data_IF_614071102981
#
_entry.id   IF_614071102981
#
_cell.length_a   1.000
_cell.length_b   1.000
_cell.length_c   1.000
_cell.angle_alpha   90.00
_cell.angle_beta   90.00
_cell.angle_gamma   90.00
#
_symmetry.space_group_name_H-M   'P 1'
#
loop_
_entity.id
_entity.type
_entity.pdbx_description
1 polymer ?
#
# COMPACT_ATOMS: atom_id res chain seq x y z
N UNK A 1 -4.58 26.62 -21.55
CA UNK A 1 -5.67 24.92 -21.00
C UNK A 1 -4.43 23.88 -20.79
N UNK A 2 -4.49 23.62 -19.68
CA UNK A 2 -3.53 23.01 -18.44
C UNK A 2 -3.57 21.32 -19.09
N UNK A 3 -2.54 21.12 -19.82
CA UNK A 3 -2.18 19.25 -19.90
C UNK A 3 -2.73 18.90 -18.31
N UNK A 4 -4.01 18.04 -18.33
CA UNK A 4 -4.46 17.32 -17.06
C UNK A 4 -3.49 16.03 -17.22
N UNK A 5 -2.47 16.42 -16.15
CA UNK A 5 -1.64 15.07 -15.86
C UNK A 5 -1.98 13.55 -16.08
N UNK A 6 -1.18 12.96 -17.12
CA UNK A 6 -2.01 11.53 -17.42
C UNK A 6 -2.31 10.33 -15.85
N UNK A 7 -1.40 11.08 -14.43
CA UNK A 7 -1.98 10.52 -13.28
C UNK A 7 -1.47 11.74 -12.28
N UNK A 8 -2.84 12.38 -11.98
CA UNK A 8 -3.09 13.32 -11.19
C UNK A 8 -2.20 13.11 -9.95
N UNK A 9 -1.89 14.10 -8.89
CA UNK A 9 -1.68 14.25 -8.10
C UNK A 9 -2.33 14.21 -6.73
N UNK A 10 -2.48 13.85 -5.71
CA UNK A 10 -2.97 13.61 -4.47
C UNK A 10 -3.78 14.64 -4.31
N UNK A 11 -5.26 14.14 -3.87
CA UNK A 11 -6.09 15.28 -3.43
C UNK A 11 -6.09 15.37 -1.96
N UNK A 12 -5.78 15.12 -1.24
CA UNK A 12 -5.63 15.53 0.11
C UNK A 12 -6.84 15.70 0.63
N UNK A 13 -7.13 16.97 1.36
CA UNK A 13 -8.05 17.68 2.36
C UNK A 13 -8.01 18.95 2.02
N UNK A 14 -9.02 19.63 2.23
CA UNK A 14 -9.45 20.88 2.19
C UNK A 14 -8.50 21.29 2.84
N UNK A 15 -7.91 20.72 4.25
CA UNK A 15 -7.42 21.91 5.00
C UNK A 15 -5.90 21.50 4.82
N UNK A 16 -5.00 20.93 3.84
CA UNK A 16 -3.48 20.41 3.14
C UNK A 16 -3.13 19.07 3.51
N UNK A 17 -3.73 18.87 4.03
CA UNK A 17 -3.59 16.71 4.84
C UNK A 17 -3.76 15.89 4.16
N UNK A 18 -2.80 15.24 4.17
CA UNK A 18 -3.03 13.53 3.17
C UNK A 18 -2.72 12.24 3.96
N UNK A 19 -3.64 11.83 4.12
CA UNK A 19 -4.13 10.66 4.35
C UNK A 19 -4.64 9.30 3.21
N UNK A 20 -3.14 8.74 2.79
CA UNK A 20 -2.77 7.82 1.53
C UNK A 20 -2.74 6.66 2.40
N UNK A 21 -4.12 5.46 1.67
CA UNK A 21 -3.94 4.22 1.75
C UNK A 21 -3.27 3.64 0.93
N UNK A 22 -2.03 3.24 0.52
CA UNK A 22 -1.67 2.28 -0.36
C UNK A 22 -1.96 0.60 -0.44
N UNK A 23 -2.91 -0.18 -1.37
CA UNK A 23 -3.10 -1.41 -1.52
C UNK A 23 -2.22 -1.86 -2.84
N UNK A 24 -2.90 -3.20 -3.35
CA UNK A 24 -2.14 -3.70 -3.73
C UNK A 24 -1.47 -5.38 -3.46
N UNK A 25 -1.03 -6.37 -4.17
CA UNK A 25 -0.85 -7.59 -4.08
C UNK A 25 0.83 -7.91 -2.92
N UNK A 26 1.00 -8.77 -2.26
CA UNK A 26 2.55 -9.27 -1.83
C UNK A 26 3.73 -8.85 -2.57
N UNK A 27 4.74 -7.87 -2.53
CA UNK A 27 5.60 -7.85 -3.19
C UNK A 27 5.81 -6.74 -4.29
N UNK A 28 4.47 -5.74 -4.49
CA UNK A 28 4.10 -4.46 -5.63
C UNK A 28 5.22 -3.74 -5.31
N UNK A 29 5.89 -3.38 -4.24
CA UNK A 29 6.39 -2.09 -3.53
C UNK A 29 5.88 -0.93 -2.74
N UNK A 30 4.45 -1.44 -2.62
CA UNK A 30 3.73 -0.79 -1.39
C UNK A 30 4.61 -0.06 -0.22
N UNK A 31 5.37 -0.45 0.71
CA UNK A 31 6.43 -0.61 1.93
C UNK A 31 7.09 0.28 1.26
N UNK A 32 8.13 -0.10 -0.54
CA UNK A 32 8.81 1.29 -0.80
C UNK A 32 8.51 2.35 -1.21
N UNK A 33 7.16 2.07 -1.70
CA UNK A 33 6.24 3.41 -2.24
C UNK A 33 5.41 4.00 -0.91
N UNK A 34 5.31 3.62 0.41
CA UNK A 34 4.49 4.07 1.58
C UNK A 34 6.03 5.12 1.73
N UNK A 35 6.80 4.53 2.44
CA UNK A 35 8.27 5.12 2.93
C UNK A 35 8.13 6.66 2.21
N UNK A 36 8.44 5.80 0.96
CA UNK A 36 9.03 7.36 0.00
C UNK A 36 8.19 8.48 -0.30
N UNK A 37 6.76 8.07 -0.44
CA UNK A 37 5.79 9.33 0.03
C UNK A 37 5.49 9.77 1.17
N UNK A 38 5.61 8.76 1.72
CA UNK A 38 5.44 9.25 3.88
C UNK A 38 6.79 10.46 3.70
N UNK A 39 7.55 10.23 3.30
CA UNK A 39 9.11 11.40 3.36
C UNK A 39 8.29 12.44 2.48
N UNK A 40 8.36 12.18 0.94
CA UNK A 40 7.58 13.36 0.27
C UNK A 40 6.91 14.56 1.40
N UNK A 41 5.87 13.88 1.69
CA UNK A 41 4.81 14.96 2.80
C UNK A 41 5.36 15.49 3.95
N UNK A 42 6.18 14.63 4.59
CA UNK A 42 6.73 14.52 5.82
C UNK A 42 5.22 14.13 7.37
N UNK A 43 5.23 13.43 6.39
CA UNK A 43 4.12 12.60 7.36
C UNK A 43 4.56 10.93 7.55
N UNK A 44 3.60 10.31 9.28
CA UNK A 44 4.57 9.31 9.55
C UNK A 44 3.79 8.45 8.52
N UNK A 45 5.00 7.14 8.21
CA UNK A 45 4.56 6.30 7.72
C UNK A 45 3.77 4.91 8.45
N UNK A 46 3.04 3.68 8.48
CA UNK A 46 2.36 2.93 8.77
C UNK A 46 2.35 1.64 8.43
N UNK A 47 2.76 0.68 8.66
CA UNK A 47 2.58 -0.87 8.16
C UNK A 47 1.78 -1.34 8.68
N UNK A 48 0.12 -1.55 7.79
CA UNK A 48 -0.72 -2.45 8.43
C UNK A 48 -0.38 -4.10 8.82
N UNK A 49 0.92 -4.36 8.11
CA UNK A 49 1.39 -5.87 8.24
C UNK A 49 2.38 -5.79 9.60
N UNK A 50 2.94 -4.45 10.29
CA UNK A 50 3.49 -4.66 10.98
C UNK A 50 2.43 -4.80 12.30
N UNK A 51 1.37 -3.83 12.17
CA UNK A 51 0.11 -4.27 13.26
C UNK A 51 -0.35 -5.26 13.22
N UNK A 52 -0.67 -6.46 12.19
CA UNK A 52 -1.27 -7.33 12.18
C UNK A 52 -0.94 -8.82 12.11
N UNK A 53 0.34 -8.87 12.25
CA UNK A 53 1.28 -9.78 12.75
C UNK A 53 2.28 -10.49 14.22
N UNK A 54 1.88 -10.86 14.87
CA UNK A 54 2.83 -11.30 16.23
C UNK A 54 3.66 -11.82 15.97
N UNK A 55 4.70 -11.95 16.96
CA UNK A 55 5.72 -12.70 16.31
C UNK A 55 5.32 -14.29 16.57
N UNK A 56 5.66 -15.22 15.64
CA UNK A 56 5.32 -16.96 15.49
C UNK A 56 4.31 -16.64 14.05
N UNK A 57 4.14 -16.00 13.82
CA UNK A 57 2.93 -15.69 12.42
C UNK A 57 1.47 -15.78 13.11
N UNK A 58 1.54 -15.08 14.61
CA UNK A 58 0.20 -15.02 14.72
C UNK A 58 -0.64 -14.41 14.52
N UNK A 59 -1.65 -13.86 13.90
CA UNK A 59 -2.48 -13.39 13.65
C UNK A 59 -3.39 -12.43 14.84
N UNK A 60 -3.12 -11.08 14.79
CA UNK A 60 -3.84 -9.80 15.68
C UNK A 60 -5.27 -10.18 15.22
N UNK A 61 -6.43 -10.78 16.37
CA UNK A 61 -8.06 -10.45 16.26
C UNK A 61 -8.37 -9.20 15.63
N UNK A 62 -9.29 -9.43 15.28
CA UNK A 62 -9.48 -8.23 14.36
C UNK A 62 -10.14 -7.53 15.23
N UNK A 63 -10.53 -7.17 16.47
CA UNK A 63 -10.86 -6.14 17.05
C UNK A 63 -10.18 -5.27 17.42
N UNK A 64 -8.62 -6.59 17.98
CA UNK A 64 -7.32 -5.88 18.38
C UNK A 64 -6.57 -5.07 17.79
N UNK A 65 -6.94 -5.38 16.27
CA UNK A 65 -6.34 -5.04 15.25
C UNK A 65 -7.02 -3.56 14.28
N UNK A 66 -8.45 -3.59 14.67
CA UNK A 66 -9.15 -2.24 14.32
C UNK A 66 -8.53 -0.78 15.56
N UNK A 67 -8.49 -1.64 16.32
CA UNK A 67 -8.17 -0.77 17.57
C UNK A 67 -6.93 -0.16 17.62
N UNK A 68 -5.59 -1.13 17.20
CA UNK A 68 -4.08 -0.75 16.63
C UNK A 68 -3.88 0.03 15.68
N UNK A 69 -4.87 -0.10 14.67
CA UNK A 69 -4.92 0.88 13.44
C UNK A 69 -5.40 2.43 13.50
N UNK A 70 -6.31 2.36 14.67
CA UNK A 70 -7.30 3.68 15.38
C UNK A 70 -6.19 4.50 16.02
N UNK A 71 -5.15 3.98 16.59
CA UNK A 71 -4.84 4.30 17.36
C UNK A 71 -3.28 4.78 17.05
N UNK A 72 -2.69 4.26 15.61
CA UNK A 72 -2.00 4.83 15.18
C UNK A 72 -2.11 5.67 14.43
N UNK A 73 -3.82 5.85 13.68
CA UNK A 73 -3.81 6.56 12.58
C UNK A 73 -4.54 8.05 13.98
N UNK A 74 -4.76 7.82 14.70
CA UNK A 74 -5.22 9.33 15.84
C UNK A 74 -3.80 10.11 16.16
N UNK A 75 -2.72 9.39 16.58
CA UNK A 75 -2.03 10.18 16.55
C UNK A 75 -1.02 11.11 15.60
N UNK A 76 -1.40 10.69 14.22
CA UNK A 76 -1.11 11.59 12.99
C UNK A 76 -1.84 12.84 12.46
N UNK A 77 -1.94 14.06 13.19
CA UNK A 77 -2.72 14.80 13.01
C UNK A 77 -2.81 15.46 11.82
N UNK A 78 -1.37 15.59 11.15
CA UNK A 78 -0.75 16.16 9.97
C UNK A 78 -1.30 15.18 8.53
N UNK A 79 -1.80 14.25 8.87
CA UNK A 79 -2.11 13.26 7.49
C UNK A 79 -0.88 12.14 7.79
N UNK A 80 -1.12 11.12 6.75
CA UNK A 80 -0.40 9.43 7.41
C UNK A 80 -0.41 9.41 5.73
N UNK A 81 0.49 8.52 5.56
CA UNK A 81 0.70 7.04 4.51
C UNK A 81 0.60 5.40 5.17
N UNK A 82 -0.55 4.85 4.78
CA UNK A 82 -0.41 3.70 5.26
C UNK A 82 -0.77 2.54 4.25
N UNK A 83 0.43 1.55 4.42
CA UNK A 83 0.04 0.44 3.68
C UNK A 83 -0.30 -0.71 3.71
N UNK A 84 -1.12 -1.77 3.17
CA UNK A 84 -1.31 -3.06 3.57
C UNK A 84 -3.08 -3.17 2.83
N UNK A 85 -3.11 -4.35 2.31
CA UNK A 85 -4.65 -4.56 2.03
C UNK A 85 -4.95 -5.78 3.23
N UNK A 86 -5.97 -5.27 3.98
CA UNK A 86 -6.23 -5.55 5.19
C UNK A 86 -7.79 -5.50 5.48
N UNK A 87 -8.39 -5.00 4.17
CA UNK A 87 -9.85 -4.60 4.60
C UNK A 87 -11.31 -5.12 4.46
N UNK A 88 -11.24 -6.54 4.59
CA UNK A 88 -11.80 -7.75 4.95
C UNK A 88 -11.34 -8.24 6.30
N UNK A 89 -10.36 -8.09 6.82
CA UNK A 89 -9.55 -8.13 8.20
C UNK A 89 -9.89 -7.44 9.22
N UNK A 90 -10.41 -6.41 8.92
CA UNK A 90 -10.43 -5.00 10.09
C UNK A 90 -9.46 -3.49 9.85
N UNK A 91 -9.10 -4.04 8.42
CA UNK A 91 -8.12 -2.94 7.82
C UNK A 91 -9.03 -1.87 7.01
N UNK A 92 -10.57 -1.64 7.10
CA UNK A 92 -11.28 -0.94 6.50
C UNK A 92 -11.39 0.62 6.67
N UNK A 93 -11.25 0.67 8.30
CA UNK A 93 -11.12 2.16 8.89
C UNK A 93 -9.86 2.87 8.36
N UNK A 94 -8.86 2.32 7.86
CA UNK A 94 -7.56 2.91 7.35
C UNK A 94 -8.13 3.58 5.81
N UNK A 95 -9.15 2.86 5.07
CA UNK A 95 -9.46 2.90 3.83
C UNK A 95 -10.30 4.07 3.91
N UNK A 96 -11.45 4.03 4.90
CA UNK A 96 -12.42 4.81 5.19
C UNK A 96 -12.19 6.58 5.45
N UNK A 97 -10.95 6.41 6.09
CA UNK A 97 -10.73 7.73 6.65
C UNK A 97 -9.23 8.11 5.38
N UNK A 98 -9.33 7.60 4.29
CA UNK A 98 -8.22 8.11 3.42
C UNK A 98 -8.85 9.17 2.64
N UNK A 99 -7.98 10.22 2.40
CA UNK A 99 -8.26 11.28 1.55
C UNK A 99 -7.99 10.79 -0.43
N UNK A 100 -6.99 9.53 -0.18
CA UNK A 100 -6.01 8.97 -1.50
C UNK A 100 -5.97 7.52 -1.37
N UNK A 101 -6.35 6.85 -2.21
CA UNK A 101 -6.25 5.34 -2.28
C UNK A 101 -5.61 5.31 -3.81
N UNK A 102 -4.35 4.24 -3.29
CA UNK A 102 -3.30 4.16 -4.43
C UNK A 102 -3.39 2.88 -4.55
N UNK A 103 -3.44 2.15 -5.75
CA UNK A 103 -3.39 0.87 -5.82
C UNK A 103 -2.23 1.15 -6.98
N UNK A 104 -0.91 -0.06 -5.92
CA UNK A 104 -0.03 -0.17 -7.06
C UNK A 104 -0.25 -2.00 -7.74
N UNK A 105 -0.10 -1.78 -9.30
CA UNK A 105 -0.63 -3.32 -9.73
C UNK A 105 0.56 -3.21 -10.93
N UNK A 106 1.71 -3.29 -10.67
CA UNK A 106 2.60 -3.44 -11.80
C UNK A 106 2.59 -5.38 -12.01
N UNK A 107 3.41 -5.44 -13.65
CA UNK A 107 2.52 -6.95 -14.16
C UNK A 107 3.83 -8.09 -12.98
N UNK A 108 3.00 -8.85 -12.64
CA UNK A 108 3.49 -10.14 -11.82
C UNK A 108 5.31 -10.40 -12.17
N UNK A 109 5.39 -10.47 -13.39
CA UNK A 109 7.04 -10.57 -13.93
C UNK A 109 7.77 -9.62 -13.05
N UNK A 110 7.45 -8.32 -12.61
CA UNK A 110 8.01 -7.58 -12.24
C UNK A 110 9.01 -7.61 -10.25
N UNK A 111 7.79 -8.22 -10.02
CA UNK A 111 7.85 -8.23 -8.62
C UNK A 111 7.77 -9.63 -8.16
N UNK A 112 7.43 -10.81 -9.03
CA UNK A 112 7.38 -12.23 -8.57
C UNK A 112 8.66 -13.06 -8.39
N UNK A 113 9.88 -12.40 -9.32
CA UNK A 113 11.15 -12.91 -9.23
C UNK A 113 12.16 -12.01 -7.74
N UNK A 114 11.90 -11.10 -7.44
CA UNK A 114 11.76 -10.46 -6.37
C UNK A 114 11.60 -11.35 -5.08
N UNK A 115 10.14 -11.49 -4.92
CA UNK A 115 9.78 -12.26 -3.56
C UNK A 115 10.63 -13.15 -3.82
N UNK A 116 10.55 -14.21 -5.09
CA UNK A 116 11.41 -15.47 -4.90
C UNK A 116 12.69 -15.66 -4.70
N UNK A 117 13.54 -14.61 -4.95
CA UNK A 117 15.13 -14.19 -4.84
C UNK A 117 15.27 -14.19 -3.14
N UNK A 118 14.27 -12.92 -2.62
CA UNK A 118 14.36 -12.78 -1.03
C UNK A 118 14.04 -14.23 -0.69
N UNK A 119 13.26 -14.66 -0.33
CA UNK A 119 12.60 -16.02 0.26
C UNK A 119 13.37 -17.09 -0.55
N UNK A 120 14.45 -17.46 -1.29
CA UNK A 120 15.60 -17.82 -1.06
C UNK A 120 16.79 -17.50 -0.11
N UNK A 121 17.01 -16.34 -0.42
CA UNK A 121 17.92 -15.80 0.19
C UNK A 121 17.91 -16.03 2.27
N UNK A 122 16.25 -15.68 2.40
CA UNK A 122 15.89 -16.33 3.91
C UNK A 122 15.89 -17.87 3.91
N UNK A 123 15.56 -18.52 3.28
CA UNK A 123 16.34 -19.59 3.50
C UNK A 123 17.78 -20.70 4.11
N UNK A 124 18.30 -19.60 3.58
CA UNK A 124 19.52 -19.63 3.45
C UNK A 124 20.33 -19.03 4.33
N UNK A 125 19.40 -18.35 5.17
CA UNK A 125 20.01 -17.52 6.41
C UNK A 125 20.79 -16.38 5.80
N UNK A 126 21.21 -16.04 4.72
CA UNK A 126 21.61 -14.50 4.06
C UNK A 126 20.86 -13.22 4.32
N UNK A 127 19.50 -13.33 4.62
CA UNK A 127 18.75 -12.23 4.92
C UNK A 127 17.74 -12.53 5.88
N UNK A 128 17.77 -11.69 7.27
CA UNK A 128 16.96 -11.92 8.47
C UNK A 128 15.45 -12.40 8.08
N UNK A 129 14.64 -12.46 9.32
CA UNK A 129 13.06 -13.07 9.44
C UNK A 129 12.35 -12.25 9.01
N UNK A 130 11.10 -11.87 8.36
CA UNK A 130 10.33 -11.07 7.98
C UNK A 130 9.72 -10.02 9.57
N UNK A 131 9.75 -10.80 10.39
CA UNK A 131 9.95 -10.14 11.73
C UNK A 131 10.51 -11.33 12.97
N UNK A 132 11.20 -10.73 14.09
CA UNK A 132 11.71 -11.76 14.91
C UNK A 132 10.40 -12.98 15.87
N UNK A 133 11.11 -14.14 15.55
CA UNK A 133 10.41 -15.37 15.43
C UNK A 133 9.92 -15.63 14.37
N UNK A 134 9.34 -14.81 13.27
CA UNK A 134 8.60 -15.79 12.04
C UNK A 134 9.75 -15.78 10.93
N UNK A 135 10.50 -17.14 11.35
CA UNK A 135 11.58 -17.83 10.60
C UNK A 135 10.56 -18.57 9.27
N UNK A 136 11.07 -18.58 8.18
CA UNK A 136 10.95 -18.73 7.09
C UNK A 136 11.52 -20.68 6.92
N UNK A 137 10.92 -21.72 6.53
CA UNK A 137 11.22 -22.75 5.96
C UNK A 137 10.85 -23.43 5.01
N UNK A 138 11.74 -24.29 4.42
CA UNK A 138 11.51 -24.55 3.45
C UNK A 138 10.24 -26.02 3.11
N UNK A 139 9.57 -26.20 4.21
CA UNK A 139 8.38 -26.80 4.04
C UNK A 139 7.14 -25.72 4.08
N UNK A 140 7.29 -24.79 5.14
CA UNK A 140 6.20 -23.54 5.21
C UNK A 140 6.37 -22.82 3.80
N UNK A 141 7.89 -22.60 3.00
CA UNK A 141 7.72 -21.81 1.52
C UNK A 141 7.42 -22.52 0.97
N UNK A 142 7.57 -23.88 0.56
CA UNK A 142 7.33 -24.69 -0.60
C UNK A 142 5.76 -25.63 -0.66
N UNK A 143 5.57 -25.94 0.73
CA UNK A 143 4.39 -27.31 0.76
C UNK A 143 3.37 -26.97 1.54
N UNK A 144 3.73 -26.02 2.33
CA UNK A 144 1.97 -25.98 2.84
C UNK A 144 0.97 -24.78 2.11
N UNK A 145 -0.22 -24.85 2.38
CA UNK A 145 -1.04 -24.18 2.18
C UNK A 145 -0.52 -21.97 2.53
N UNK A 146 0.21 -22.35 3.50
CA UNK A 146 1.01 -21.04 3.54
C UNK A 146 2.26 -20.36 3.06
N UNK A 147 2.69 -20.72 2.01
CA UNK A 147 3.39 -20.55 1.33
C UNK A 147 3.29 -19.28 0.43
N UNK A 148 4.19 -18.66 0.82
CA UNK A 148 4.56 -16.77 0.25
C UNK A 148 4.56 -16.94 -1.25
N UNK A 149 5.23 -17.47 -1.90
CA UNK A 149 5.14 -17.59 -3.47
C UNK A 149 4.22 -18.03 -3.75
N UNK A 150 3.48 -19.49 -3.44
CA UNK A 150 2.08 -19.89 -4.00
C UNK A 150 0.98 -18.66 -3.38
N UNK A 151 0.89 -17.79 -2.18
CA UNK A 151 -0.17 -17.10 -1.81
C UNK A 151 0.01 -15.73 -2.48
N UNK A 152 1.52 -14.87 -3.31
CA UNK A 152 1.60 -13.84 -4.27
C UNK A 152 1.05 -14.27 -5.96
N UNK A 153 1.17 -15.62 -6.30
CA UNK A 153 0.63 -15.99 -7.69
C UNK A 153 -0.71 -16.56 -7.12
N UNK A 154 -1.59 -17.23 -6.65
CA UNK A 154 -3.01 -17.19 -6.19
C UNK A 154 -3.90 -16.08 -5.74
N UNK A 155 -2.96 -15.02 -5.32
CA UNK A 155 -3.42 -13.41 -4.83
C UNK A 155 -3.47 -12.96 -5.72
N UNK A 156 -2.79 -12.91 -6.88
CA UNK A 156 -2.48 -11.71 -7.83
C UNK A 156 -3.50 -11.32 -8.35
N UNK A 157 -4.54 -12.65 -9.00
CA UNK A 157 -5.87 -12.42 -9.93
C UNK A 157 -6.84 -12.42 -9.39
N UNK A 158 -6.53 -12.56 -7.71
CA UNK A 158 -8.02 -12.21 -6.48
C UNK A 158 -7.99 -11.12 -5.88
N UNK A 159 -6.75 -10.07 -5.97
CA UNK A 159 -6.60 -8.79 -5.47
C UNK A 159 -6.78 -8.30 -7.02
N UNK A 160 -6.45 -8.35 -7.78
CA UNK A 160 -6.77 -7.35 -9.34
C UNK A 160 -7.68 -7.50 -9.13
N UNK A 161 -8.78 -8.68 -9.54
CA UNK A 161 -10.08 -8.81 -9.58
C UNK A 161 -10.98 -7.60 -8.52
N UNK A 162 -10.32 -7.73 -7.02
CA UNK A 162 -11.08 -7.11 -5.76
C UNK A 162 -10.92 -5.83 -6.32
N UNK A 163 -9.54 -4.82 -7.09
CA UNK A 163 -9.39 -3.58 -6.85
C UNK A 163 -9.84 -3.00 -8.01
N UNK A 164 -10.07 -3.58 -9.17
CA UNK A 164 -10.85 -3.31 -10.36
C UNK A 164 -12.32 -3.30 -9.87
N UNK A 165 -13.28 -4.05 -8.96
CA UNK A 165 -14.01 -3.65 -8.66
C UNK A 165 -14.30 -2.73 -8.19
N UNK A 166 -13.52 -2.02 -7.01
CA UNK A 166 -12.97 -1.34 -6.36
C UNK A 166 -13.12 -0.18 -7.15
N UNK A 167 -11.92 -0.18 -8.03
CA UNK A 167 -11.99 1.02 -8.97
C UNK A 167 -13.25 1.35 -9.54
N UNK A 168 -14.04 0.52 -10.04
CA UNK A 168 -15.38 1.12 -10.24
C UNK A 168 -16.15 1.91 -9.98
N UNK A 169 -16.03 1.47 -8.43
CA UNK A 169 -16.96 2.24 -7.52
C UNK A 169 -16.16 3.82 -7.20
N UNK A 170 -14.74 3.63 -7.08
CA UNK A 170 -14.40 4.55 -5.97
C UNK A 170 -13.22 5.60 -6.88
N UNK A 171 -13.18 5.05 -8.22
CA UNK A 171 -11.85 5.50 -9.07
C UNK A 171 -11.88 7.09 -9.32
N UNK A 172 -11.07 7.98 -9.55
CA UNK A 172 -11.14 9.26 -9.90
C UNK A 172 -11.65 9.40 -11.52
N UNK A 173 -11.33 8.71 -12.46
CA UNK A 173 -11.53 9.43 -13.50
C UNK A 173 -13.49 8.36 -14.04
N UNK A 174 -13.18 7.19 -13.55
CA UNK A 174 -14.49 6.60 -14.24
C UNK A 174 -15.58 5.97 -12.89
N UNK A 175 -14.89 6.06 -11.83
CA UNK A 175 -15.89 5.61 -10.44
C UNK A 175 -17.00 6.05 -10.28
N UNK A 176 -18.39 5.24 -10.25
CA UNK A 176 -19.76 5.50 -9.79
C UNK A 176 -19.70 6.55 -8.91
N UNK A 177 -19.17 6.23 -7.51
CA UNK A 177 -19.55 6.65 -6.66
C UNK A 177 -19.10 8.09 -6.33
N UNK A 178 -19.84 9.33 -7.41
CA UNK A 178 -18.40 10.75 -7.25
C UNK A 178 -18.47 11.33 -6.33
N UNK A 179 -19.30 10.89 -5.09
CA UNK A 179 -18.68 11.64 -3.92
C UNK A 179 -17.23 10.98 -3.13
N UNK A 180 -17.10 9.99 -3.62
CA UNK A 180 -16.21 9.11 -2.70
C UNK A 180 -14.88 8.51 -4.10
N UNK A 181 -14.81 9.21 -5.11
CA UNK A 181 -13.71 9.20 -5.96
C UNK A 181 -12.39 9.34 -5.33
N UNK A 182 -11.67 8.63 -4.68
CA UNK A 182 -10.59 8.80 -4.29
C UNK A 182 -9.41 8.20 -4.56
N UNK A 183 -9.62 6.89 -5.56
CA UNK A 183 -8.85 5.67 -5.82
C UNK A 183 -8.41 5.98 -6.95
N UNK A 184 -7.04 5.79 -7.16
CA UNK A 184 -6.05 5.68 -8.54
C UNK A 184 -5.30 4.22 -8.95
N UNK A 185 -5.50 4.14 -9.67
CA UNK A 185 -4.17 2.81 -10.01
C UNK A 185 -3.15 3.65 -10.94
N UNK A 186 -1.66 2.78 -10.23
CA UNK A 186 -0.52 2.78 -10.65
C UNK A 186 -0.06 1.54 -11.02
N UNK A 187 -0.12 1.31 -12.34
CA UNK A 187 0.27 0.25 -12.76
C UNK A 187 1.95 0.44 -13.52
N UNK A 188 1.86 -0.97 -14.96
CA UNK A 188 3.03 -0.46 -15.81
C UNK A 188 4.42 -1.19 -15.04
N UNK A 189 5.27 -0.76 -16.13
CA UNK A 189 6.60 -1.13 -15.62
C UNK A 189 7.63 -0.35 -14.82
N UNK A 190 6.85 0.90 -14.18
CA UNK A 190 7.77 1.74 -13.25
C UNK A 190 8.12 3.05 -13.36
N UNK A 191 7.66 3.31 -15.29
CA UNK A 191 7.82 4.87 -15.60
C UNK A 191 6.40 5.53 -15.04
N UNK A 192 5.15 4.96 -15.14
CA UNK A 192 3.86 5.39 -14.49
C UNK A 192 4.44 5.66 -13.23
N UNK A 193 5.20 5.29 -11.81
CA UNK A 193 5.29 5.19 -11.04
C UNK A 193 6.72 6.32 -10.85
N UNK A 194 7.43 6.50 -11.00
CA UNK A 194 8.09 7.59 -11.51
C UNK A 194 7.73 8.80 -11.65
N UNK A 195 6.55 8.84 -12.18
CA UNK A 195 6.17 10.17 -12.95
C UNK A 195 4.87 10.60 -11.95
N UNK A 196 4.06 9.69 -10.89
CA UNK A 196 3.23 9.98 -9.91
C UNK A 196 4.31 10.37 -9.41
N UNK A 197 5.32 10.09 -9.05
CA UNK A 197 5.64 10.54 -7.56
C UNK A 197 6.13 12.04 -8.18
N UNK A 198 6.73 11.98 -9.26
CA UNK A 198 7.33 13.43 -9.54
C UNK A 198 6.31 14.87 -9.60
N UNK A 199 4.63 13.94 -9.97
CA UNK A 199 3.74 15.17 -9.78
C UNK A 199 3.15 15.46 -8.23
N UNK A 200 3.68 14.52 -7.60
CA UNK A 200 3.33 15.03 -5.79
C UNK A 200 4.11 15.26 -5.37
N UNK A 201 5.63 15.28 -5.79
CA UNK A 201 6.41 16.16 -5.33
C UNK A 201 6.50 17.54 -5.73
N UNK A 202 6.30 18.07 -7.21
CA UNK A 202 6.21 19.22 -7.43
C UNK A 202 4.42 19.69 -6.85
N UNK A 203 3.66 18.67 -6.59
CA UNK A 203 2.73 19.37 -5.37
C UNK A 203 3.22 19.94 -4.10
N UNK A 204 4.01 19.45 -3.43
CA UNK A 204 4.34 19.44 -2.30
C UNK A 204 5.39 20.82 -2.40
N UNK A 205 6.07 21.12 -3.40
CA UNK A 205 6.88 21.87 -3.57
C UNK A 205 6.23 23.41 -4.03
N UNK A 206 4.88 23.22 -4.94
CA UNK A 206 4.35 24.67 -5.32
C UNK A 206 3.38 25.39 -4.12
N UNK A 207 3.25 24.05 -2.99
CA UNK A 207 2.13 24.74 -1.80
C UNK A 207 3.04 25.14 -1.23
N UNK A 208 4.14 24.70 -1.01
CA UNK A 208 5.67 25.15 0.07
C UNK A 208 6.08 26.61 -0.45
N UNK A 209 5.87 27.04 -1.25
CA UNK A 209 6.28 28.40 -2.36
C UNK A 209 5.31 29.20 -2.68
N UNK A 210 4.02 28.95 -1.89
CA UNK A 210 2.74 30.01 -1.93
C UNK A 210 2.58 30.03 -0.76
N UNK A 211 3.20 29.46 0.36
CA UNK A 211 3.28 30.45 1.92
C UNK A 211 4.32 30.93 2.30
N UNK A 212 5.32 30.97 1.30
CA UNK A 212 6.05 32.32 1.80
C UNK A 212 5.51 33.37 1.14
#
# INVERSE_FOLDING_TARGET
>A
MSKTATYPALLGDEQGRYRVHIVGNSGSGKTTTGIELAKILGVPYISLNRLFWQPGWKETPRDEFEEKIRAALDQCERGWVVDGEYTRRGGLVAQELATDVIWLDPPLLLYFPRIFIRTVLRLFNIDGPCSPGCDETIQTVFFEKGSILWWCLSHHWANRRKNIARMAEIGLVEGTDVERRRMRRIGGWGSELREWISEVERLVHGTKQKVL
#
